data_IF_957493956501
#
_entry.id   IF_957493956501
#
_cell.length_a   1.000
_cell.length_b   1.000
_cell.length_c   1.000
_cell.angle_alpha   90.00
_cell.angle_beta   90.00
_cell.angle_gamma   90.00
#
_symmetry.space_group_name_H-M   'P 1'
#
loop_
_entity.id
_entity.type
_entity.pdbx_description
1 polymer ?
#
# COMPACT_ATOMS: atom_id res chain seq x y z
N UNK A 1 4.53 -4.39 14.58
CA UNK A 1 3.79 -4.10 13.59
C UNK A 1 4.00 -3.72 12.51
N UNK A 2 4.14 -3.50 11.13
CA UNK A 2 4.17 -2.84 10.15
C UNK A 2 2.82 -1.85 9.53
N UNK A 3 2.52 -0.83 9.48
CA UNK A 3 1.67 0.08 8.87
C UNK A 3 2.38 0.75 7.56
N UNK A 4 2.09 0.12 6.20
CA UNK A 4 2.23 0.48 4.89
C UNK A 4 1.44 1.55 4.10
N UNK A 5 1.80 2.51 4.14
CA UNK A 5 0.72 3.45 2.75
C UNK A 5 0.70 3.14 1.37
N UNK A 6 -0.07 3.06 1.01
CA UNK A 6 -0.26 2.77 -0.65
C UNK A 6 -0.56 3.99 -0.93
N UNK A 7 1.21 4.63 -1.35
CA UNK A 7 1.32 6.32 -2.00
C UNK A 7 0.31 6.26 -3.09
N UNK A 8 0.16 7.85 -3.25
CA UNK A 8 -0.37 8.25 -4.15
C UNK A 8 -0.06 9.50 -4.81
N UNK A 9 0.01 9.59 -6.44
CA UNK A 9 0.97 10.32 -7.25
C UNK A 9 0.68 11.75 -7.39
N UNK A 10 0.87 12.44 -7.03
CA UNK A 10 1.06 14.17 -7.15
C UNK A 10 0.89 14.23 -8.77
N UNK A 11 0.44 15.56 -9.19
CA UNK A 11 0.86 15.79 -10.59
C UNK A 11 0.58 17.30 -10.66
N UNK A 12 1.50 17.95 -11.57
CA UNK A 12 1.43 19.23 -11.77
C UNK A 12 0.30 19.91 -12.43
N UNK A 13 0.21 21.42 -12.21
CA UNK A 13 -1.21 21.72 -13.00
C UNK A 13 -1.37 20.98 -14.66
N UNK A 14 -0.18 20.74 -15.16
CA UNK A 14 -0.46 20.27 -16.65
C UNK A 14 -0.48 18.56 -16.94
N UNK A 15 -0.26 18.22 -15.70
CA UNK A 15 -0.65 16.92 -15.76
C UNK A 15 0.58 16.48 -15.09
N UNK A 16 1.65 16.51 -15.96
CA UNK A 16 3.35 15.33 -14.99
C UNK A 16 3.66 15.15 -13.36
N UNK A 17 3.99 13.96 -13.46
CA UNK A 17 4.55 13.35 -12.36
C UNK A 17 4.71 14.62 -11.12
N UNK A 18 4.50 14.91 -10.00
CA UNK A 18 5.12 16.10 -9.14
C UNK A 18 6.22 15.35 -8.46
N UNK A 19 7.48 15.19 -8.89
CA UNK A 19 8.64 14.23 -7.84
C UNK A 19 8.80 15.66 -6.59
N UNK A 20 8.68 16.22 -7.10
CA UNK A 20 9.02 17.22 -5.71
C UNK A 20 7.80 16.90 -4.04
N UNK A 21 6.17 17.22 -4.87
CA UNK A 21 5.69 16.67 -3.73
C UNK A 21 5.32 15.37 -3.33
N UNK A 22 5.50 14.02 -4.61
CA UNK A 22 5.83 12.61 -4.17
C UNK A 22 6.98 12.91 -2.84
N UNK A 23 7.87 13.55 -2.69
CA UNK A 23 9.47 13.34 -1.98
C UNK A 23 8.51 13.84 -0.58
N UNK A 24 8.03 15.00 -0.60
CA UNK A 24 7.06 15.27 0.78
C UNK A 24 5.76 14.64 1.44
N UNK A 25 5.43 14.25 0.59
CA UNK A 25 4.22 12.77 1.02
C UNK A 25 5.28 11.82 1.60
N UNK A 26 6.16 11.61 1.32
CA UNK A 26 7.31 10.53 1.86
C UNK A 26 8.10 11.16 3.26
N UNK A 27 8.27 12.27 3.49
CA UNK A 27 8.21 12.82 4.61
C UNK A 27 6.93 12.97 5.59
N UNK A 28 5.98 13.14 5.07
CA UNK A 28 4.79 13.44 5.91
C UNK A 28 4.53 12.14 6.26
N UNK A 29 4.30 10.41 5.72
CA UNK A 29 4.37 9.30 6.20
C UNK A 29 5.36 9.01 7.24
N UNK A 30 7.09 9.18 7.02
CA UNK A 30 7.78 8.96 7.44
C UNK A 30 7.47 9.59 8.84
N UNK A 31 7.40 11.03 9.28
CA UNK A 31 7.49 11.87 10.33
C UNK A 31 5.58 11.60 11.28
N UNK A 32 4.56 10.88 10.32
CA UNK A 32 3.59 10.37 10.93
C UNK A 32 4.11 8.86 12.13
N UNK A 33 4.97 8.62 11.92
CA UNK A 33 5.21 7.50 12.05
C UNK A 33 5.17 6.21 11.69
N UNK A 34 4.63 5.74 10.44
CA UNK A 34 4.43 4.94 9.02
C UNK A 34 5.99 4.15 9.40
N UNK A 35 5.74 2.40 9.22
CA UNK A 35 6.75 1.89 8.56
C UNK A 35 7.36 1.26 7.39
N UNK A 36 6.66 2.33 6.37
CA UNK A 36 6.86 1.83 5.26
C UNK A 36 5.92 2.63 4.09
N UNK A 37 6.07 2.35 2.73
CA UNK A 37 5.18 3.12 2.16
C UNK A 37 5.08 1.54 0.72
N UNK A 38 3.92 1.15 0.57
CA UNK A 38 4.17 0.90 -1.13
C UNK A 38 3.81 2.01 -2.43
N UNK A 39 5.07 1.73 -3.15
CA UNK A 39 5.00 3.18 -3.89
C UNK A 39 4.35 3.41 -4.71
N UNK A 40 4.72 2.05 -5.99
CA UNK A 40 3.88 2.08 -7.19
C UNK A 40 3.26 1.21 -7.41
N UNK A 41 1.73 1.62 -6.94
CA UNK A 41 0.51 0.65 -7.04
C UNK A 41 -0.68 1.34 -7.70
N UNK A 42 -1.78 0.35 -7.99
CA UNK A 42 -2.85 1.09 -8.21
C UNK A 42 -3.35 2.08 -7.67
N UNK A 43 -3.11 2.36 -5.85
CA UNK A 43 -3.33 4.05 -5.45
C UNK A 43 -2.47 5.04 -6.43
N UNK A 44 -1.19 4.40 -6.78
CA UNK A 44 -0.20 5.47 -7.53
C UNK A 44 -0.46 5.73 -8.64
N UNK A 45 -2.33 4.92 -9.47
CA UNK A 45 -2.42 5.49 -10.64
C UNK A 45 -1.53 4.42 -11.70
N UNK A 46 -0.49 3.61 -11.26
CA UNK A 46 0.11 2.72 -11.62
C UNK A 46 -0.25 2.64 -13.19
N UNK A 47 -1.67 2.21 -13.75
CA UNK A 47 -2.75 2.22 -15.17
C UNK A 47 -2.18 3.25 -16.23
N UNK A 48 -1.89 3.97 -15.57
CA UNK A 48 -1.92 5.45 -16.37
C UNK A 48 -0.24 5.93 -16.18
N UNK A 49 0.48 5.49 -15.65
CA UNK A 49 1.88 6.17 -15.62
C UNK A 49 2.80 5.37 -16.88
N UNK A 50 3.41 5.75 -17.63
CA UNK A 50 4.59 5.15 -18.21
C UNK A 50 5.69 4.44 -17.34
N UNK A 51 6.16 3.73 -18.22
CA UNK A 51 7.22 2.56 -17.26
C UNK A 51 8.37 3.86 -16.50
N UNK A 52 8.53 4.71 -17.93
CA UNK A 52 9.63 5.50 -16.73
C UNK A 52 9.41 6.64 -15.84
N UNK A 53 7.85 6.64 -16.15
CA UNK A 53 7.31 7.73 -14.61
C UNK A 53 7.18 6.73 -13.48
N UNK A 54 6.93 5.49 -13.54
CA UNK A 54 6.75 4.07 -12.47
C UNK A 54 8.40 4.28 -11.82
N UNK A 55 9.20 4.05 -12.87
CA UNK A 55 10.56 4.37 -12.56
C UNK A 55 10.98 5.46 -11.55
N UNK A 56 11.04 6.26 -12.62
CA UNK A 56 11.54 7.98 -11.76
C UNK A 56 10.99 7.80 -10.64
N UNK A 57 9.09 7.60 -9.83
CA UNK A 57 8.56 8.09 -8.98
C UNK A 57 9.19 6.96 -7.84
N UNK A 58 9.40 5.53 -8.18
CA UNK A 58 9.58 4.88 -7.45
C UNK A 58 11.19 5.48 -6.86
N UNK A 59 12.11 5.67 -8.08
CA UNK A 59 13.72 6.08 -7.41
C UNK A 59 13.67 7.09 -6.44
N UNK A 60 12.67 8.31 -6.75
CA UNK A 60 13.07 9.52 -5.68
C UNK A 60 12.08 8.78 -4.20
N UNK A 61 10.94 8.33 -4.36
CA UNK A 61 10.46 7.84 -3.18
C UNK A 61 11.26 6.68 -2.55
N UNK A 62 12.12 5.82 -2.88
CA UNK A 62 13.16 5.18 -1.99
C UNK A 62 14.31 6.17 -1.75
N UNK A 63 14.89 6.75 -2.43
CA UNK A 63 16.03 7.59 -2.63
C UNK A 63 15.51 8.11 -1.02
N UNK A 64 14.43 8.90 -1.42
CA UNK A 64 14.10 10.15 0.45
C UNK A 64 13.42 9.21 1.52
N UNK A 65 13.23 7.99 1.46
CA UNK A 65 13.12 6.87 2.37
C UNK A 65 14.27 6.63 3.08
N UNK A 66 15.10 6.03 2.33
CA UNK A 66 16.50 5.93 2.86
C UNK A 66 17.15 7.22 3.58
N UNK A 67 17.02 8.21 2.74
CA UNK A 67 17.61 9.43 3.48
C UNK A 67 16.76 9.46 4.86
N UNK A 68 15.72 9.35 5.04
CA UNK A 68 14.85 9.42 6.46
C UNK A 68 15.72 8.86 7.16
N UNK A 69 15.54 7.17 6.71
CA UNK A 69 16.48 6.59 7.46
C UNK A 69 17.63 6.65 8.01
N UNK A 70 18.45 7.27 7.43
CA UNK A 70 19.80 7.49 8.19
C UNK A 70 19.74 8.85 8.90
N UNK A 71 18.56 9.57 8.84
CA UNK A 71 19.05 10.84 9.49
C UNK A 71 18.67 10.73 11.01
N UNK A 72 16.70 9.93 10.91
CA UNK A 72 16.04 9.66 12.19
C UNK A 72 16.06 8.36 12.58
N UNK A 73 17.12 7.71 11.88
CA UNK A 73 17.89 6.07 12.48
C UNK A 73 16.67 4.92 12.77
N UNK A 74 15.47 5.71 12.19
CA UNK A 74 14.18 4.61 12.00
C UNK A 74 14.04 3.67 10.56
N UNK A 75 13.78 2.53 10.91
CA UNK A 75 13.56 1.38 9.35
C UNK A 75 12.85 2.46 8.65
N UNK A 76 12.57 2.45 7.26
CA UNK A 76 11.46 3.12 6.55
C UNK A 76 11.30 1.97 5.07
N UNK A 77 10.74 1.19 5.51
CA UNK A 77 10.25 0.49 4.40
C UNK A 77 9.76 1.11 3.17
N UNK A 78 10.37 0.38 1.71
CA UNK A 78 9.95 0.55 0.53
C UNK A 78 9.52 -0.68 -0.03
N UNK A 79 8.37 -1.01 -0.11
CA UNK A 79 8.05 -2.27 -1.00
C UNK A 79 7.43 -1.49 -2.67
N UNK A 80 7.48 -1.74 -4.05
CA UNK A 80 6.94 -1.85 -5.22
C UNK A 80 6.21 -2.65 -5.93
N UNK A 81 5.97 -2.11 -6.89
CA UNK A 81 5.25 -3.39 -7.63
C UNK A 81 5.51 -2.83 -9.32
N UNK A 82 5.21 -2.15 -10.14
CA UNK A 82 5.02 -1.42 -11.33
C UNK A 82 5.15 -2.06 -12.52
N UNK A 83 4.84 -3.55 -12.42
CA UNK A 83 4.35 -3.90 -13.46
C UNK A 83 2.86 -4.09 -13.67
N UNK A 84 2.64 -4.21 -15.24
CA UNK A 84 1.26 -3.76 -15.72
C UNK A 84 1.02 -4.58 -16.90
N UNK A 85 1.89 -5.40 -17.74
CA UNK A 85 1.94 -6.05 -18.62
C UNK A 85 1.37 -7.33 -18.69
N UNK A 86 0.42 -7.72 -19.78
CA UNK A 86 0.23 -9.30 -19.69
C UNK A 86 1.25 -10.65 -20.05
N UNK A 87 2.08 -10.15 -20.81
CA UNK A 87 3.25 -11.13 -21.59
C UNK A 87 3.84 -11.22 -19.95
N UNK A 88 4.70 -12.33 -19.77
CA UNK A 88 5.97 -12.78 -18.54
C UNK A 88 7.10 -11.80 -19.42
N UNK A 89 7.42 -11.72 -20.25
CA UNK A 89 9.14 -10.89 -20.94
C UNK A 89 8.60 -9.61 -20.85
N UNK A 90 7.69 -9.02 -20.80
CA UNK A 90 7.37 -7.36 -19.80
C UNK A 90 7.28 -7.00 -18.69
N UNK A 91 6.36 -8.05 -18.33
CA UNK A 91 5.99 -8.36 -16.82
C UNK A 91 8.18 -8.01 -16.13
N UNK A 92 8.77 -8.79 -16.23
CA UNK A 92 10.01 -9.05 -16.11
C UNK A 92 10.64 -7.76 -16.36
N UNK A 93 10.63 -7.40 -17.83
CA UNK A 93 11.11 -5.85 -17.58
C UNK A 93 10.84 -4.71 -17.17
N UNK A 94 9.70 -4.83 -16.87
CA UNK A 94 9.30 -3.88 -15.75
C UNK A 94 9.62 -3.81 -14.23
N UNK A 95 9.41 -5.40 -14.14
CA UNK A 95 9.79 -5.47 -12.79
C UNK A 95 11.31 -5.18 -12.35
N UNK A 96 12.20 -5.57 -13.55
CA UNK A 96 13.61 -5.72 -13.16
C UNK A 96 14.32 -3.74 -13.31
N UNK A 97 13.35 -2.86 -14.00
CA UNK A 97 13.60 -1.38 -14.33
C UNK A 97 12.93 -0.83 -12.90
N UNK A 98 12.39 -1.42 -12.13
CA UNK A 98 11.93 -0.90 -10.84
C UNK A 98 12.72 -1.34 -10.06
N UNK A 99 13.13 -2.76 -9.73
CA UNK A 99 14.14 -3.37 -8.98
C UNK A 99 15.42 -2.35 -8.64
N UNK A 100 15.93 -1.79 -10.17
CA UNK A 100 17.23 -1.14 -10.49
C UNK A 100 16.62 0.19 -9.85
N UNK A 101 15.75 1.01 -9.86
CA UNK A 101 15.48 1.94 -9.27
C UNK A 101 15.13 2.09 -7.64
N UNK A 102 15.50 1.23 -6.94
CA UNK A 102 15.49 0.91 -5.43
C UNK A 102 14.33 0.81 -5.05
N UNK A 103 14.53 -0.70 -4.04
CA UNK A 103 12.83 -1.52 -3.65
C UNK A 103 13.63 -2.42 -2.52
N UNK A 104 12.96 -2.52 -1.08
CA UNK A 104 13.26 -3.31 -0.69
C UNK A 104 12.76 -4.32 -0.71
N UNK A 105 11.32 -4.96 -1.74
CA UNK A 105 10.61 -5.97 -1.54
C UNK A 105 9.92 -5.42 -3.41
N UNK A 106 10.19 -6.41 -4.33
CA UNK A 106 9.72 -6.25 -5.72
C UNK A 106 7.98 -6.78 -5.25
N UNK A 107 6.64 -6.28 -5.67
CA UNK A 107 5.55 -6.63 -5.12
C UNK A 107 4.78 -7.04 -6.53
N UNK A 108 4.85 -8.78 -6.58
CA UNK A 108 3.86 -8.97 -7.78
C UNK A 108 2.57 -8.92 -8.23
N UNK A 109 1.98 -8.30 -9.01
CA UNK A 109 0.18 -8.25 -8.98
C UNK A 109 0.21 -9.66 -9.69
N UNK A 110 -1.12 -9.99 -8.39
CA UNK A 110 -1.10 -11.76 -8.87
C UNK A 110 -2.18 -11.96 -9.92
N UNK A 111 -3.20 -10.84 -10.22
CA UNK A 111 -3.95 -11.34 -11.33
C UNK A 111 -3.20 -11.36 -12.83
N UNK A 112 -1.83 -10.76 -12.89
CA UNK A 112 -0.76 -10.42 -14.26
C UNK A 112 -0.01 -12.12 -14.43
N UNK A 113 -0.24 -13.14 -13.11
CA UNK A 113 -0.08 -14.34 -12.68
C UNK A 113 -1.22 -15.35 -13.93
N UNK A 114 -1.74 -14.76 -13.84
CA UNK A 114 -3.49 -15.70 -13.98
C UNK A 114 -4.16 -14.70 -14.79
N UNK A 115 -3.83 -14.10 -16.02
CA UNK A 115 -5.02 -13.05 -16.87
C UNK A 115 -6.24 -13.40 -17.15
N UNK A 116 -6.40 -14.77 -17.50
CA UNK A 116 -7.35 -15.21 -17.93
C UNK A 116 -8.02 -16.25 -16.92
N UNK A 117 -7.82 -15.89 -15.48
CA UNK A 117 -8.47 -16.48 -14.12
C UNK A 117 -8.93 -17.90 -14.34
N UNK A 118 -7.13 -19.11 -14.99
CA UNK A 118 -7.75 -20.70 -15.74
C UNK A 118 -7.41 -21.33 -14.47
N UNK A 119 -6.93 -20.51 -12.85
CA UNK A 119 -6.39 -21.34 -11.67
C UNK A 119 -5.28 -21.57 -11.42
N UNK A 120 -4.88 -22.05 -10.46
CA UNK A 120 -3.67 -22.25 -9.89
C UNK A 120 -2.54 -23.22 -10.34
N UNK A 121 -2.70 -23.51 -11.34
CA UNK A 121 -1.60 -24.45 -11.90
C UNK A 121 -0.85 -23.40 -13.63
N UNK A 122 -2.28 -22.31 -14.03
CA UNK A 122 -1.05 -21.23 -14.80
C UNK A 122 -0.80 -20.68 -13.79
N UNK A 123 -1.13 -20.31 -12.95
CA UNK A 123 -0.52 -19.16 -12.02
C UNK A 123 0.85 -19.63 -11.55
N UNK A 124 1.05 -20.66 -10.90
CA UNK A 124 2.07 -21.15 -10.31
C UNK A 124 3.40 -21.73 -11.54
N UNK A 125 2.39 -21.87 -12.56
CA UNK A 125 3.55 -22.22 -14.24
C UNK A 125 4.16 -20.67 -14.44
N UNK A 126 3.50 -19.83 -14.48
CA UNK A 126 3.74 -18.65 -14.45
C UNK A 126 4.59 -17.82 -13.84
N UNK A 127 4.33 -18.10 -12.11
CA UNK A 127 4.97 -17.56 -11.09
C UNK A 127 6.53 -17.92 -11.20
N UNK A 128 6.89 -19.05 -11.48
CA UNK A 128 8.28 -20.19 -11.63
C UNK A 128 8.83 -19.03 -12.65
N UNK A 129 8.05 -19.17 -13.99
CA UNK A 129 8.75 -18.56 -14.79
C UNK A 129 9.36 -17.34 -14.63
N UNK A 130 8.60 -16.14 -13.96
CA UNK A 130 8.86 -14.87 -13.79
C UNK A 130 9.94 -15.20 -12.61
N UNK A 131 9.54 -15.78 -11.46
CA UNK A 131 11.18 -15.92 -10.67
C UNK A 131 11.96 -16.53 -11.15
N UNK A 132 12.27 -17.08 -12.11
CA UNK A 132 13.56 -17.66 -12.70
C UNK A 132 14.27 -16.54 -13.64
N UNK A 133 13.25 -15.36 -13.71
CA UNK A 133 13.75 -14.70 -14.82
C UNK A 133 14.32 -12.85 -14.08
N UNK A 134 13.82 -13.17 -12.84
CA UNK A 134 14.16 -11.90 -11.41
C UNK A 134 15.61 -12.10 -11.14
N UNK A 135 16.00 -11.02 -10.67
CA UNK A 135 16.88 -10.67 -9.95
C UNK A 135 17.10 -12.15 -8.40
N UNK A 136 18.08 -13.12 -8.82
CA UNK A 136 18.09 -14.09 -7.75
C UNK A 136 18.20 -14.09 -5.88
N UNK A 137 18.59 -12.19 -5.72
CA UNK A 137 18.61 -12.34 -4.56
C UNK A 137 16.94 -10.52 -3.93
N UNK A 138 16.33 -10.74 -4.93
CA UNK A 138 15.24 -9.87 -4.91
C UNK A 138 14.12 -10.56 -3.87
N UNK A 139 13.89 -9.80 -3.52
CA UNK A 139 12.87 -9.91 -1.99
C UNK A 139 11.57 -9.77 -2.94
N UNK A 140 10.45 -11.14 -2.70
CA UNK A 140 9.18 -10.65 -3.67
C UNK A 140 8.13 -10.58 -2.59
N UNK A 141 6.98 -10.01 -2.71
CA UNK A 141 6.26 -9.89 -2.47
C UNK A 141 4.56 -10.25 -2.91
N UNK A 142 3.31 -10.60 -2.56
CA UNK A 142 2.19 -10.47 -3.32
C UNK A 142 1.05 -9.09 -3.27
N UNK A 143 0.58 -8.78 -4.17
CA UNK A 143 -0.52 -7.63 -4.27
C UNK A 143 -1.49 -8.21 -4.69
N UNK A 144 -3.24 -8.39 -3.95
CA UNK A 144 -4.25 -8.96 -4.70
C UNK A 144 -4.80 -7.86 -5.47
N UNK A 145 -4.16 -6.91 -6.51
CA UNK A 145 -4.92 -6.28 -6.99
C UNK A 145 -5.98 -6.46 -7.65
N UNK A 146 -7.23 -5.50 -7.21
CA UNK A 146 -8.68 -5.80 -7.38
C UNK A 146 -8.47 -5.31 -9.01
N UNK A 147 -8.18 -4.92 -10.02
CA UNK A 147 -8.35 -4.42 -11.30
C UNK A 147 -6.91 -4.97 -11.75
N UNK A 148 -7.50 -5.57 -13.25
CA UNK A 148 -8.94 -5.89 -13.75
C UNK A 148 -9.87 -6.54 -13.08
N UNK A 149 -9.11 -7.75 -12.36
CA UNK A 149 -10.10 -8.57 -11.35
C UNK A 149 -9.41 -9.18 -10.35
N UNK A 150 -10.09 -9.42 -8.99
CA UNK A 150 -9.11 -9.77 -7.58
C UNK A 150 -9.34 -11.55 -7.79
N UNK A 151 -7.58 -11.45 -8.47
CA UNK A 151 -7.10 -13.01 -8.13
C UNK A 151 -6.13 -12.93 -6.48
N UNK A 152 -7.50 -13.95 -5.71
CA UNK A 152 -6.85 -13.99 -4.35
C UNK A 152 -5.92 -15.12 -4.72
N UNK A 153 -5.06 -15.42 -3.49
CA UNK A 153 -3.85 -16.50 -3.04
C UNK A 153 -4.65 -17.46 -2.54
N UNK A 154 -4.15 -18.21 -2.86
CA UNK A 154 -4.71 -19.96 -2.32
C UNK A 154 -3.76 -20.38 -1.28
N UNK A 155 -4.20 -21.49 -0.85
CA UNK A 155 -3.52 -21.91 0.44
C UNK A 155 -2.10 -22.49 -0.17
N UNK A 156 -2.34 -23.34 -1.42
CA UNK A 156 -1.36 -23.91 -2.57
C UNK A 156 -0.29 -23.20 -2.96
N UNK A 157 -0.89 -22.00 -3.10
CA UNK A 157 0.33 -20.88 -3.95
C UNK A 157 0.87 -20.48 -2.38
N UNK A 158 0.29 -20.17 -1.38
CA UNK A 158 1.42 -19.39 -0.31
C UNK A 158 2.33 -20.34 0.36
N UNK A 159 1.84 -21.46 0.46
CA UNK A 159 3.05 -22.74 0.94
C UNK A 159 3.93 -22.73 -0.14
N UNK A 160 3.70 -22.70 -1.25
CA UNK A 160 5.03 -22.64 -2.59
C UNK A 160 5.51 -21.61 -2.36
N UNK A 161 4.78 -20.58 -2.26
CA UNK A 161 5.72 -18.90 -1.87
C UNK A 161 6.30 -19.56 -0.66
N UNK A 162 5.91 -19.76 0.23
CA UNK A 162 6.84 -19.97 1.87
C UNK A 162 7.79 -20.80 1.91
N UNK A 163 7.31 -21.83 1.38
CA UNK A 163 8.46 -22.85 0.86
C UNK A 163 9.92 -22.37 0.19
N UNK A 164 9.67 -21.28 -0.73
CA UNK A 164 10.84 -20.95 -1.58
C UNK A 164 11.85 -20.09 -1.37
N UNK A 165 11.63 -19.35 -0.09
CA UNK A 165 12.02 -18.61 0.84
C UNK A 165 12.22 -17.09 0.37
N UNK A 166 11.43 -16.41 -0.71
CA UNK A 166 11.63 -15.65 -1.46
C UNK A 166 10.60 -14.64 -1.32
N UNK A 167 9.56 -15.04 -0.43
CA UNK A 167 8.64 -13.86 -0.44
C UNK A 167 8.88 -13.47 1.01
N UNK A 168 8.51 -12.00 0.74
CA UNK A 168 8.35 -11.32 2.14
C UNK A 168 7.06 -10.63 2.64
N UNK A 169 6.11 -10.28 1.81
CA UNK A 169 5.29 -9.60 1.92
C UNK A 169 4.02 -9.78 1.24
N UNK A 170 2.81 -10.33 1.49
CA UNK A 170 1.71 -10.16 1.33
C UNK A 170 0.51 -8.76 1.36
N UNK A 171 0.26 -8.22 0.52
CA UNK A 171 -0.97 -7.37 0.74
C UNK A 171 -2.58 -7.93 0.47
N UNK A 172 -2.77 -8.10 1.45
CA UNK A 172 -4.29 -9.01 1.58
C UNK A 172 -5.29 -8.29 1.67
N UNK A 173 -6.19 -8.32 0.31
CA UNK A 173 -7.18 -7.53 -0.13
C UNK A 173 -8.85 -8.57 -0.24
N UNK A 174 -8.08 -9.58 0.79
CA UNK A 174 -9.68 -10.76 0.98
C UNK A 174 -10.85 -10.26 1.36
N UNK A 175 -10.69 -9.40 2.61
CA UNK A 175 -11.79 -8.84 3.42
C UNK A 175 -12.18 -9.49 4.23
N UNK A 176 -11.80 -11.10 4.58
CA UNK A 176 -12.34 -12.04 5.25
C UNK A 176 -11.38 -12.32 6.57
N UNK A 177 -11.67 -12.36 7.45
CA UNK A 177 -11.30 -12.44 9.00
C UNK A 177 -10.93 -13.84 9.02
N UNK A 178 -11.36 -15.12 8.56
CA UNK A 178 -11.43 -16.38 8.64
C UNK A 178 -10.01 -16.74 8.07
N UNK A 179 -10.21 -16.00 6.20
CA UNK A 179 -8.95 -16.52 5.48
C UNK A 179 -7.65 -15.98 5.78
N UNK A 180 -7.73 -14.70 6.55
CA UNK A 180 -6.76 -14.11 7.39
C UNK A 180 -5.85 -15.29 8.40
N UNK A 181 -6.67 -15.76 9.47
CA UNK A 181 -6.51 -16.46 10.19
C UNK A 181 -5.82 -17.54 9.98
N UNK A 182 -5.68 -18.16 8.51
CA UNK A 182 -5.75 -19.36 7.99
C UNK A 182 -4.56 -19.28 7.57
N UNK A 183 -4.33 -18.34 6.53
CA UNK A 183 -2.91 -17.23 5.77
C UNK A 183 -2.06 -17.52 7.09
N UNK A 184 -2.69 -16.59 8.02
CA UNK A 184 -1.30 -16.48 9.31
C UNK A 184 -0.65 -17.51 9.62
N UNK A 185 -1.64 -18.73 9.87
CA UNK A 185 -1.10 -20.03 10.18
C UNK A 185 -0.33 -20.83 9.03
N UNK A 186 -0.67 -20.87 7.97
CA UNK A 186 0.34 -21.02 7.14
C UNK A 186 1.84 -20.08 6.95
N UNK A 187 1.68 -18.61 7.10
CA UNK A 187 2.95 -18.39 7.60
C UNK A 187 3.59 -18.34 8.64
N UNK A 188 3.38 -18.99 9.38
CA UNK A 188 4.23 -18.89 10.58
C UNK A 188 5.39 -19.48 10.74
N UNK A 189 6.03 -19.18 11.50
CA UNK A 189 7.70 -19.31 11.22
C UNK A 189 8.37 -19.22 10.21
N UNK A 190 7.87 -18.55 9.22
CA UNK A 190 8.66 -17.81 8.29
C UNK A 190 8.32 -16.00 8.12
N UNK A 191 9.57 -15.73 7.18
CA UNK A 191 9.77 -14.10 7.17
C UNK A 191 8.39 -13.09 6.54
N UNK A 192 7.97 -14.36 5.55
CA UNK A 192 6.81 -13.94 4.96
C UNK A 192 5.40 -13.47 5.78
N UNK A 193 5.66 -11.90 5.74
CA UNK A 193 4.68 -10.70 6.70
C UNK A 193 3.33 -10.80 5.66
N UNK A 194 2.13 -10.82 6.31
CA UNK A 194 0.72 -10.51 6.06
C UNK A 194 0.30 -9.24 6.30
N UNK A 195 0.00 -8.39 5.42
CA UNK A 195 -0.26 -6.79 5.56
C UNK A 195 -2.03 -6.77 5.34
N UNK A 196 -2.89 -6.70 6.10
CA UNK A 196 -4.14 -6.45 5.61
C UNK A 196 -4.44 -5.21 4.93
N UNK A 197 -5.49 -5.01 4.19
CA UNK A 197 -5.46 -4.00 3.58
C UNK A 197 -6.76 -3.26 3.98
N UNK A 198 -8.02 -4.15 4.55
CA UNK A 198 -9.41 -4.12 4.92
C UNK A 198 -8.98 -3.11 6.06
N UNK A 199 -9.47 -1.62 6.67
CA UNK A 199 -9.66 -1.00 7.83
C UNK A 199 -10.32 -1.15 8.90
N UNK A 200 -11.49 -2.15 8.18
CA UNK A 200 -12.54 -2.88 9.30
C UNK A 200 -12.07 -3.98 10.29
N UNK A 201 -11.61 -4.38 9.78
CA UNK A 201 -10.97 -6.14 10.41
C UNK A 201 -9.14 -6.17 10.70
N UNK A 202 -8.96 -5.15 10.33
CA UNK A 202 -7.64 -4.68 11.01
C UNK A 202 -7.30 -5.14 12.18
N UNK A 203 -7.93 -4.62 13.41
CA UNK A 203 -7.46 -4.96 14.52
C UNK A 203 -7.48 -6.31 15.36
N UNK A 204 -8.59 -6.62 14.55
CA UNK A 204 -9.16 -8.35 14.55
C UNK A 204 -8.21 -9.30 13.98
N UNK A 205 -7.46 -8.72 12.26
CA UNK A 205 -6.77 -9.57 11.97
C UNK A 205 -5.36 -9.42 12.31
N UNK A 206 -4.80 -8.40 13.15
CA UNK A 206 -3.49 -8.03 13.80
C UNK A 206 -3.26 -9.07 15.58
N UNK A 207 -4.68 -9.53 15.73
CA UNK A 207 -4.75 -10.00 17.40
C UNK A 207 -4.66 -11.66 17.02
N UNK A 208 -4.86 -11.71 15.71
CA UNK A 208 -5.23 -13.30 14.87
C UNK A 208 -3.28 -13.29 14.43
N UNK A 209 -2.46 -12.43 14.69
CA UNK A 209 -1.57 -12.85 13.88
C UNK A 209 -0.79 -11.72 12.61
N UNK A 210 -1.55 -11.75 12.43
CA UNK A 210 -1.13 -10.35 11.25
C UNK A 210 -0.45 -9.46 11.28
N UNK A 211 0.82 -9.55 10.42
CA UNK A 211 1.97 -8.48 10.27
C UNK A 211 1.31 -6.98 10.77
N UNK A 212 0.53 -6.38 10.05
CA UNK A 212 -0.29 -4.88 10.23
C UNK A 212 -1.06 -5.10 8.85
N UNK A 213 -0.34 -3.57 8.55
CA UNK A 213 -1.84 -3.05 7.41
C UNK A 213 -0.93 -2.24 5.93
N UNK A 214 -1.35 -2.29 4.70
CA UNK A 214 -1.08 -1.95 3.65
C UNK A 214 -1.84 -1.75 3.22
N UNK A 215 -2.45 -0.13 2.94
CA UNK A 215 -4.12 0.00 2.69
C UNK A 215 -4.22 1.61 2.22
N UNK A 216 -4.92 2.30 1.75
CA UNK A 216 -5.25 3.19 1.38
C UNK A 216 -5.59 4.64 2.37
N UNK A 217 -5.49 3.48 3.69
CA UNK A 217 -6.46 5.02 4.61
C UNK A 217 -5.45 5.86 5.66
N UNK A 218 -3.93 5.05 5.35
CA UNK A 218 -2.67 5.49 5.94
C UNK A 218 -2.32 6.95 5.08
N UNK A 219 -3.56 7.55 4.12
CA UNK A 219 -3.10 8.88 3.15
C UNK A 219 -4.06 9.65 4.03
N UNK A 220 -4.83 8.98 4.29
CA UNK A 220 -5.74 10.71 5.71
C UNK A 220 -5.05 10.10 7.46
N UNK A 221 -4.63 9.13 8.13
CA UNK A 221 -4.94 9.18 9.25
C UNK A 221 -3.55 8.55 9.43
N UNK A 222 -2.33 8.60 9.02
CA UNK A 222 -1.41 7.94 9.08
C UNK A 222 -1.20 7.64 10.49
N UNK A 223 -0.90 8.42 11.39
CA UNK A 223 -0.63 8.72 12.94
C UNK A 223 -1.35 7.93 13.77
N UNK A 224 -2.73 7.94 13.42
CA UNK A 224 -3.77 6.96 14.37
C UNK A 224 -3.68 5.76 13.68
N UNK A 225 -2.78 5.12 12.82
CA UNK A 225 -2.74 3.72 12.53
C UNK A 225 -1.32 3.09 13.07
N UNK A 226 -0.29 4.07 13.20
CA UNK A 226 1.10 4.31 13.58
C UNK A 226 0.82 3.95 14.84
N UNK A 227 0.07 4.80 15.81
CA UNK A 227 -0.07 4.64 17.22
C UNK A 227 -1.32 3.02 17.45
N UNK A 228 -2.18 2.48 16.49
CA UNK A 228 -2.79 1.72 17.09
C UNK A 228 -1.61 0.43 16.57
N UNK A 229 -0.72 0.15 15.69
CA UNK A 229 0.74 -0.85 15.73
C UNK A 229 1.20 -0.87 16.87
N UNK A 230 1.40 0.01 17.60
CA UNK A 230 2.46 0.19 19.04
C UNK A 230 1.43 -0.06 19.98
N UNK A 231 0.28 0.13 19.84
CA UNK A 231 -1.02 -0.30 20.90
C UNK A 231 -1.97 -1.01 20.47
N UNK A 232 -1.72 -2.08 19.74
CA UNK A 232 -2.46 -3.53 18.96
C UNK A 232 -3.10 -4.20 20.14
N UNK A 233 -2.10 -4.47 21.46
CA UNK A 233 -3.10 -4.92 22.57
C UNK A 233 -3.21 -4.39 23.49
N UNK A 234 -3.76 -3.17 23.94
CA UNK A 234 -4.15 -2.08 24.61
C UNK A 234 -5.51 -1.89 24.67
N UNK A 235 -6.12 -2.19 26.24
CA UNK A 235 -7.38 -1.44 26.54
C UNK A 235 -8.05 -0.97 25.45
N UNK A 236 -7.39 0.66 25.35
CA UNK A 236 -7.87 1.41 24.31
C UNK A 236 -7.94 1.16 22.62
N UNK A 237 -7.19 -0.21 22.10
CA UNK A 237 -7.24 -0.18 20.78
C UNK A 237 -9.16 -0.80 19.97
N UNK A 238 -9.20 -1.16 20.90
CA UNK A 238 -10.94 -1.31 20.26
C UNK A 238 -11.56 -0.01 19.85
N UNK A 239 -11.23 0.95 21.02
CA UNK A 239 -11.60 2.40 20.96
C UNK A 239 -11.07 2.87 19.55
N UNK A 240 -9.73 2.86 19.52
CA UNK A 240 -9.69 2.97 18.07
C UNK A 240 -9.81 2.66 16.61
N UNK A 241 -10.06 1.24 16.75
CA UNK A 241 -10.66 0.70 15.80
C UNK A 241 -12.29 1.52 15.98
N UNK A 242 -13.00 1.25 16.57
CA UNK A 242 -14.27 2.06 16.40
C UNK A 242 -14.54 3.36 15.80
N UNK A 243 -13.04 3.50 15.90
CA UNK A 243 -12.83 5.46 14.83
C UNK A 243 -12.47 5.06 13.61
N UNK A 244 -11.64 3.91 13.19
CA UNK A 244 -10.97 4.38 12.12
C UNK A 244 -11.58 3.60 11.25
N UNK A 245 -12.53 2.46 11.29
CA UNK A 245 -12.96 1.72 10.57
C UNK A 245 -14.37 1.99 10.00
N UNK A 246 -14.78 3.05 10.65
CA UNK A 246 -16.13 3.94 10.32
C UNK A 246 -15.65 5.08 9.18
N UNK A 247 -14.70 5.73 9.95
CA UNK A 247 -13.88 6.98 8.99
C UNK A 247 -13.39 6.43 7.43
N UNK A 248 -12.65 5.10 7.75
CA UNK A 248 -12.33 4.25 6.40
C UNK A 248 -13.37 3.94 5.63
N UNK A 249 -14.81 3.52 6.02
CA UNK A 249 -15.83 3.12 5.05
C UNK A 249 -16.59 4.65 4.37
N UNK A 250 -16.32 5.43 4.97
CA UNK A 250 -16.67 6.78 4.52
C UNK A 250 -15.98 7.36 3.55
N UNK A 251 -14.73 7.15 4.18
CA UNK A 251 -13.72 7.99 2.94
C UNK A 251 -13.33 7.19 1.32
N UNK A 252 -14.04 5.77 1.40
CA UNK A 252 -14.28 4.78 0.48
C UNK A 252 -15.07 5.16 -0.12
N UNK A 253 -16.41 5.36 0.00
CA UNK A 253 -16.94 6.39 -0.62
C UNK A 253 -17.37 7.51 -1.42
N UNK A 254 -15.77 8.57 -1.46
CA UNK A 254 -15.48 9.60 -1.73
C UNK A 254 -14.43 9.42 -2.63
N UNK A 255 -14.45 10.49 -4.43
CA UNK A 255 -13.90 10.20 -4.93
C UNK A 255 -12.14 10.09 -4.65
N UNK A 256 -11.82 8.60 -4.92
CA UNK A 256 -9.94 8.30 -4.47
C UNK A 256 -9.67 8.41 -6.10
N UNK A 257 -8.04 8.99 -6.52
CA UNK A 257 -7.16 9.42 -5.26
C UNK A 257 -7.55 10.83 -4.99
N UNK A 258 -8.31 11.66 -5.73
CA UNK A 258 -9.09 13.14 -4.96
C UNK A 258 -9.06 13.18 -3.78
N UNK A 259 -9.68 12.60 -3.22
CA UNK A 259 -9.81 13.40 -1.73
C UNK A 259 -8.80 12.66 -0.76
N UNK A 260 -7.82 11.75 -0.92
CA UNK A 260 -6.20 11.66 -0.33
C UNK A 260 -5.43 12.95 -0.81
N UNK A 261 -5.57 13.19 -1.82
CA UNK A 261 -5.09 14.68 -2.24
C UNK A 261 -5.70 15.95 -1.77
N UNK A 262 -6.70 15.99 -1.39
CA UNK A 262 -7.51 17.23 -0.94
C UNK A 262 -7.03 17.25 0.73
N UNK A 263 -7.39 16.26 0.93
CA UNK A 263 -6.94 15.45 2.65
C UNK A 263 -5.27 16.02 2.81
N UNK A 264 -4.49 15.55 2.08
CA UNK A 264 -3.10 16.37 1.89
C UNK A 264 -3.10 17.72 1.68
N UNK A 265 -3.40 18.39 1.23
CA UNK A 265 -3.65 19.73 1.24
C UNK A 265 -4.27 20.52 2.46
N UNK A 266 -4.95 19.87 2.84
CA UNK A 266 -5.48 20.30 4.25
C UNK A 266 -4.22 20.00 5.60
N UNK A 267 -3.53 19.05 5.25
CA UNK A 267 -2.15 18.59 6.17
C UNK A 267 -1.15 19.86 5.53
N UNK A 268 -1.22 20.71 5.00
CA UNK A 268 -0.23 21.62 4.47
C UNK A 268 0.60 21.23 3.36
N UNK A 269 0.52 20.60 2.78
CA UNK A 269 0.91 19.63 1.50
C UNK A 269 0.31 20.28 0.65
N UNK A 270 0.79 21.36 -0.46
CA UNK A 270 -0.17 21.89 -1.58
C UNK A 270 -0.10 20.50 -2.75
N UNK A 271 -1.09 20.55 -2.63
CA UNK A 271 -1.58 19.51 -3.79
C UNK A 271 -2.54 20.12 -4.73
N UNK A 272 -1.90 19.60 -6.10
CA UNK A 272 -3.03 19.30 -7.21
C UNK A 272 -4.01 18.71 -7.41
N UNK A 273 -5.42 18.44 -6.94
CA UNK A 273 -6.51 17.67 -7.42
C UNK A 273 -6.52 17.51 -9.03
N UNK A 274 -5.55 16.57 -9.43
CA UNK A 274 -5.76 16.04 -10.52
C UNK A 274 -5.22 14.54 -10.78
N UNK A 275 -6.05 13.53 -11.73
CA UNK A 275 -5.81 12.31 -11.78
C UNK A 275 -6.19 11.92 -13.43
N UNK A 276 -5.38 11.03 -13.64
CA UNK A 276 -5.12 10.43 -14.63
C UNK A 276 -6.09 9.32 -14.68
N UNK A 277 -6.77 8.83 -13.82
CA UNK A 277 -7.74 7.89 -14.20
C UNK A 277 -9.40 8.82 -14.34
N UNK A 278 -9.73 8.53 -15.71
CA UNK A 278 -11.02 8.96 -16.44
C UNK A 278 -12.29 8.66 -15.49
N UNK A 279 -12.39 7.45 -15.11
CA UNK A 279 -13.08 7.30 -14.41
C UNK A 279 -13.54 7.71 -12.82
N UNK A 280 -12.47 8.39 -12.37
CA UNK A 280 -12.76 9.40 -11.39
C UNK A 280 -12.95 10.24 -11.63
N UNK A 281 -14.59 10.59 -10.91
CA UNK A 281 -15.57 12.06 -10.81
C UNK A 281 -14.71 13.18 -9.87
N UNK A 282 -14.65 14.37 -10.71
CA UNK A 282 -14.22 15.31 -9.56
C UNK A 282 -14.35 15.22 -8.36
N UNK A 283 -13.94 15.75 -7.16
CA UNK A 283 -14.79 16.23 -5.96
C UNK A 283 -15.97 17.67 -6.07
N UNK A 284 -17.06 17.08 -6.01
CA UNK A 284 -18.01 17.75 -5.06
C UNK A 284 -17.32 19.25 -4.01
N UNK A 285 -18.55 19.79 -3.91
CA UNK A 285 -18.25 20.80 -2.41
C UNK A 285 -18.68 20.03 -1.17
N UNK A 286 -20.16 19.21 -1.83
CA UNK A 286 -20.28 17.94 -0.26
C UNK A 286 -19.19 17.15 0.05
N UNK A 287 -18.43 16.73 -1.13
CA UNK A 287 -17.42 15.53 -0.65
C UNK A 287 -16.20 16.76 -0.06
N UNK A 288 -15.59 17.52 -0.25
CA UNK A 288 -14.80 18.64 0.13
C UNK A 288 -15.41 18.54 1.75
N UNK A 289 -16.18 19.02 1.59
CA UNK A 289 -17.19 19.44 3.44
C UNK A 289 -16.88 17.87 4.04
N UNK A 290 -17.21 16.86 3.64
CA UNK A 290 -16.66 15.25 4.28
C UNK A 290 -15.44 15.41 4.70
N UNK A 291 -14.99 15.46 3.75
CA UNK A 291 -13.31 15.58 3.94
C UNK A 291 -12.65 16.77 4.66
N UNK A 292 -13.43 18.13 5.10
CA UNK A 292 -12.98 18.73 5.87
C UNK A 292 -13.32 18.30 7.24
N UNK A 293 -14.52 18.03 7.72
CA UNK A 293 -15.11 16.87 9.14
C UNK A 293 -14.11 16.06 9.35
N UNK A 294 -13.94 14.93 8.24
CA UNK A 294 -13.13 13.76 8.81
C UNK A 294 -11.40 14.51 8.69
N UNK A 295 -11.23 15.39 8.44
CA UNK A 295 -9.82 15.58 9.09
C UNK A 295 -9.78 16.30 10.48
N UNK A 296 -10.99 16.99 10.78
CA UNK A 296 -11.31 17.82 11.92
C UNK A 296 -11.35 16.34 13.06
N UNK A 297 -12.31 15.52 13.03
CA UNK A 297 -12.37 14.54 13.60
C UNK A 297 -10.61 14.10 13.87
N UNK A 298 -10.18 13.20 12.76
CA UNK A 298 -8.87 12.94 12.84
C UNK A 298 -7.83 13.84 14.22
N UNK A 299 -7.70 15.26 13.46
CA UNK A 299 -7.13 16.07 14.53
C UNK A 299 -7.54 16.03 15.73
N UNK A 300 -8.68 15.90 16.26
CA UNK A 300 -9.60 15.32 17.88
C UNK A 300 -8.81 14.48 18.45
N UNK A 301 -8.92 13.22 17.56
CA UNK A 301 -8.35 12.07 18.04
C UNK A 301 -6.98 11.54 18.40
N UNK A 302 -6.00 12.43 17.28
CA UNK A 302 -4.66 12.56 17.46
C UNK A 302 -4.17 13.22 18.47
N UNK A 303 -4.95 14.74 18.83
CA UNK A 303 -4.52 15.18 20.19
C UNK A 303 -5.31 14.25 21.26
N UNK A 304 -6.04 13.90 21.55
CA UNK A 304 -6.25 13.09 22.54
C UNK A 304 -5.26 11.75 22.54
N UNK A 305 -4.33 11.65 22.15
CA UNK A 305 -3.36 10.36 22.03
C UNK A 305 -2.38 11.17 22.18
N UNK A 306 -2.74 12.22 22.23
CA UNK A 306 -1.22 13.40 22.62
C UNK A 306 -0.13 13.72 21.68
N UNK A 307 -0.89 13.40 20.24
CA UNK A 307 -0.12 14.19 18.79
C UNK A 307 -0.29 15.55 18.76
N UNK A 308 -1.18 15.99 19.77
CA UNK A 308 -1.31 17.85 19.25
C UNK A 308 -0.17 18.68 19.33
N UNK A 309 0.62 19.27 19.24
CA UNK A 309 1.53 20.15 19.53
C UNK A 309 1.85 21.35 18.09
#
# INVERSE_FOLDING_TARGET
MEMLTTMITPYTKDGAVDYETAEKYVDFYYNAGLQGIFSVCQSSEIFFLTLEERVELNRRVYKRAKELEALGGRKFTVVSSGHISETIEDQVKELNAVYESGTDALILITNRLDPENLGDDVFLKNLKKLMALLPADAKLGFYECPYPYKRLVTPEILEYCKASGRFYYMKDTCCDAEMIAQRVKILEGSEFKLLNANCQTLLESMRAGADGYCGIMCNYHPRLYAHLAENFESADADKLQALIGPLGYTEMGIPYPLSAKYHMSLCGIETNLITRNPACRPLSEYDKASIRQIKLITDEAERALGYGG
#
